data_IF_369455024452
#
_entry.id   IF_369455024452
#
_cell.length_a   1.000
_cell.length_b   1.000
_cell.length_c   1.000
_cell.angle_alpha   90.00
_cell.angle_beta   90.00
_cell.angle_gamma   90.00
#
_symmetry.space_group_name_H-M   'P 1'
#
loop_
_entity.id
_entity.type
_entity.pdbx_description
1 polymer ?
#
# COMPACT_ATOMS: atom_id res chain seq x y z
N UNK A 1 9.99 0.89 -40.67
CA UNK A 1 9.56 1.08 -39.71
C UNK A 1 10.55 2.18 -38.89
N UNK A 2 8.91 3.43 -38.41
CA UNK A 2 9.47 4.32 -37.87
C UNK A 2 9.99 3.81 -36.15
N UNK A 3 11.00 4.23 -35.85
CA UNK A 3 11.30 4.39 -34.02
C UNK A 3 10.45 4.85 -33.67
N UNK A 4 9.31 4.54 -32.77
CA UNK A 4 8.28 5.29 -31.67
C UNK A 4 9.78 5.55 -30.54
N UNK A 5 9.77 6.89 -30.70
CA UNK A 5 10.50 7.40 -29.70
C UNK A 5 9.78 7.68 -28.19
N UNK A 6 9.60 6.08 -27.68
CA UNK A 6 9.06 6.20 -26.37
C UNK A 6 9.87 7.27 -25.20
N UNK A 7 9.20 8.54 -25.29
CA UNK A 7 9.71 9.62 -23.79
C UNK A 7 8.90 8.97 -23.05
N UNK A 8 9.77 7.78 -22.29
CA UNK A 8 9.80 7.26 -20.96
C UNK A 8 10.53 7.69 -19.84
N UNK A 9 11.01 8.67 -19.54
CA UNK A 9 11.97 9.11 -18.54
C UNK A 9 10.95 10.18 -17.86
N UNK A 10 10.35 10.28 -16.53
CA UNK A 10 9.90 11.60 -16.07
C UNK A 10 10.43 12.06 -15.51
N UNK A 11 10.30 13.77 -15.13
CA UNK A 11 10.97 14.61 -14.94
C UNK A 11 12.25 14.77 -14.13
N UNK A 12 13.46 14.96 -14.59
CA UNK A 12 14.37 14.79 -13.91
C UNK A 12 14.33 14.72 -12.55
N UNK A 13 13.52 16.02 -11.90
CA UNK A 13 12.55 16.54 -10.87
C UNK A 13 12.18 15.44 -10.17
N UNK A 14 11.29 14.99 -10.47
CA UNK A 14 10.78 13.44 -9.93
C UNK A 14 11.42 12.38 -9.56
N UNK A 15 12.11 12.07 -10.88
CA UNK A 15 13.18 11.13 -10.38
C UNK A 15 14.03 11.23 -9.50
N UNK A 16 14.75 12.47 -9.28
CA UNK A 16 15.51 12.68 -8.15
C UNK A 16 14.46 12.85 -6.53
N UNK A 17 13.80 13.30 -6.98
CA UNK A 17 12.66 12.66 -5.65
C UNK A 17 12.39 10.98 -5.37
N UNK A 18 11.97 10.17 -6.45
CA UNK A 18 11.72 9.01 -6.06
C UNK A 18 13.29 8.13 -5.54
N UNK A 19 14.11 8.60 -5.90
CA UNK A 19 15.58 8.01 -5.63
C UNK A 19 15.80 8.28 -4.18
N UNK A 20 15.62 9.79 -3.81
CA UNK A 20 15.85 9.68 -2.26
C UNK A 20 14.57 9.34 -1.76
N UNK A 21 13.40 9.47 -1.58
CA UNK A 21 12.28 8.18 -0.95
C UNK A 21 12.69 6.87 -1.00
N UNK A 22 13.22 6.58 -2.27
CA UNK A 22 14.28 4.91 -2.00
C UNK A 22 15.19 5.18 -1.51
N UNK A 23 16.09 5.26 -1.12
CA UNK A 23 17.68 5.44 -0.41
C UNK A 23 16.98 5.77 0.94
N UNK A 24 15.70 6.87 1.32
CA UNK A 24 15.19 6.97 2.93
C UNK A 24 14.94 5.82 3.36
N UNK A 25 13.87 5.09 2.51
CA UNK A 25 13.63 3.46 2.90
C UNK A 25 14.15 2.51 2.91
N UNK A 26 14.92 2.54 2.28
CA UNK A 26 16.33 1.54 2.21
C UNK A 26 17.32 1.46 3.30
N UNK A 27 17.36 2.56 4.41
CA UNK A 27 18.02 3.37 5.69
C UNK A 27 17.63 2.28 6.04
N UNK A 28 15.66 2.60 6.51
CA UNK A 28 14.99 2.90 7.78
C UNK A 28 14.54 1.66 7.51
N UNK A 29 14.97 0.80 6.17
CA UNK A 29 14.30 -0.63 6.54
C UNK A 29 13.70 -1.64 7.73
N UNK A 30 12.19 -2.52 7.70
CA UNK A 30 12.00 -3.01 8.51
C UNK A 30 12.87 -4.51 8.60
N UNK A 31 13.20 -5.01 9.66
CA UNK A 31 13.44 -6.96 9.57
C UNK A 31 11.89 -7.05 9.51
N UNK A 32 11.95 -9.12 8.98
CA UNK A 32 10.83 -9.32 9.15
C UNK A 32 9.83 -9.46 10.57
N UNK A 33 11.19 -9.48 11.49
CA UNK A 33 10.48 -9.70 13.21
C UNK A 33 9.80 -8.10 13.25
N UNK A 34 10.70 -6.92 13.06
CA UNK A 34 10.60 -5.42 13.34
C UNK A 34 8.91 -5.21 12.67
N UNK A 35 8.88 -5.82 11.63
CA UNK A 35 7.18 -5.87 10.45
C UNK A 35 6.06 -6.46 11.75
N UNK A 36 6.35 -7.91 11.96
CA UNK A 36 5.29 -8.26 12.65
C UNK A 36 4.99 -7.58 13.71
N UNK A 37 6.29 -7.16 14.95
CA UNK A 37 6.22 -6.53 15.97
C UNK A 37 5.33 -5.62 15.37
N UNK A 38 5.27 -4.29 14.77
CA UNK A 38 4.46 -3.42 14.24
C UNK A 38 3.12 -3.75 13.71
N UNK A 39 2.90 -4.46 13.11
CA UNK A 39 1.81 -4.86 12.57
C UNK A 39 1.02 -5.52 14.12
N UNK A 40 1.15 -6.72 14.42
CA UNK A 40 0.80 -6.86 15.92
C UNK A 40 0.28 -5.67 17.12
N UNK A 41 1.03 -4.67 16.63
CA UNK A 41 0.72 -3.53 17.67
C UNK A 41 -0.32 -2.23 16.86
N UNK A 42 0.03 -2.36 15.50
CA UNK A 42 -1.82 -1.69 15.18
C UNK A 42 -2.81 -2.45 14.64
N UNK A 43 -2.44 -3.93 14.42
CA UNK A 43 -4.11 -4.39 15.11
C UNK A 43 -4.31 -4.49 16.59
N UNK A 44 -3.41 -4.76 17.79
CA UNK A 44 -4.07 -4.34 18.73
C UNK A 44 -4.69 -2.74 18.92
N UNK A 45 -4.52 -1.99 18.65
CA UNK A 45 -4.60 -0.38 18.47
C UNK A 45 -5.98 -0.51 17.38
N UNK A 46 -6.35 -0.98 16.46
CA UNK A 46 -7.54 -1.18 15.88
C UNK A 46 -8.34 -1.97 16.75
N UNK A 47 -8.34 -2.98 17.01
CA UNK A 47 -9.52 -3.73 18.11
C UNK A 47 -9.86 -2.30 19.35
N UNK A 48 -8.88 -2.24 19.70
CA UNK A 48 -9.20 -0.79 20.65
C UNK A 48 -10.03 -0.04 20.55
N UNK A 49 -10.03 0.45 19.47
CA UNK A 49 -10.97 1.45 18.71
C UNK A 49 -12.07 1.46 17.92
N UNK A 50 -12.28 -0.53 18.14
CA UNK A 50 -13.67 -0.98 18.04
C UNK A 50 -14.58 -0.77 19.01
N UNK A 51 -13.74 -0.69 20.25
CA UNK A 51 -14.48 -0.81 21.53
C UNK A 51 -14.70 0.64 21.74
N UNK A 52 -13.70 1.37 21.98
CA UNK A 52 -13.63 2.57 22.46
C UNK A 52 -12.66 3.89 21.75
N UNK A 53 -12.43 4.94 21.95
CA UNK A 53 -11.30 6.14 21.42
C UNK A 53 -10.30 5.53 22.42
N UNK A 54 -8.80 5.66 21.76
CA UNK A 54 -7.37 5.56 22.46
C UNK A 54 -7.50 7.14 23.49
N UNK A 55 -6.45 6.66 24.37
CA UNK A 55 -5.85 7.52 25.14
C UNK A 55 -4.84 8.40 24.27
N UNK A 56 -4.50 9.65 24.84
CA UNK A 56 -3.23 10.71 24.21
C UNK A 56 -2.04 9.72 24.73
N UNK A 57 -1.80 8.54 25.61
CA UNK A 57 -0.66 8.42 25.94
C UNK A 57 -0.52 6.67 24.83
N UNK A 58 -1.78 6.08 24.66
CA UNK A 58 -1.60 5.16 23.99
C UNK A 58 -1.59 5.87 21.99
N UNK A 59 -2.54 7.10 21.75
CA UNK A 59 -2.05 7.36 20.44
C UNK A 59 -0.61 7.77 20.18
N UNK A 60 0.12 8.35 21.29
CA UNK A 60 1.27 8.53 21.06
C UNK A 60 2.52 6.96 21.23
N UNK A 61 2.07 6.30 21.84
CA UNK A 61 2.79 4.77 21.77
C UNK A 61 2.45 4.39 20.19
N UNK A 62 1.10 4.54 19.72
CA UNK A 62 1.18 3.53 18.45
C UNK A 62 1.14 4.39 17.03
N UNK A 63 1.56 5.65 17.44
CA UNK A 63 1.92 6.97 16.52
C UNK A 63 3.42 6.46 16.01
N UNK A 64 4.37 6.32 17.12
CA UNK A 64 5.51 5.50 16.91
C UNK A 64 5.61 4.51 16.09
N UNK A 65 4.96 3.71 16.67
CA UNK A 65 5.00 2.60 14.84
C UNK A 65 4.53 2.25 13.86
N UNK A 66 3.74 3.72 13.89
CA UNK A 66 3.01 4.55 11.98
C UNK A 66 4.01 4.86 11.98
N UNK A 67 5.21 5.95 12.31
CA UNK A 67 6.12 6.23 11.79
C UNK A 67 7.29 5.53 11.49
N UNK A 68 7.71 4.36 12.29
CA UNK A 68 7.99 3.41 11.89
C UNK A 68 8.49 2.86 10.69
N UNK A 69 7.05 2.58 10.05
CA UNK A 69 6.13 1.88 9.04
C UNK A 69 6.58 2.86 7.65
N UNK A 70 6.24 3.85 7.86
CA UNK A 70 5.97 5.48 7.00
C UNK A 70 7.64 5.76 6.85
N UNK A 71 8.41 5.58 7.65
CA UNK A 71 9.83 5.67 6.97
C UNK A 71 10.25 4.42 6.37
N UNK A 72 9.55 3.32 6.59
CA UNK A 72 10.39 2.25 5.81
C UNK A 72 9.66 1.96 4.31
N UNK A 73 8.83 3.18 4.23
CA UNK A 73 8.14 2.89 2.96
C UNK A 73 8.02 3.94 1.58
N UNK A 74 7.90 4.09 0.44
CA UNK A 74 7.74 4.73 -0.50
C UNK A 74 6.15 5.06 -0.51
N UNK A 75 6.18 6.28 -0.49
CA UNK A 75 4.58 6.81 -1.01
C UNK A 75 4.76 7.57 -2.10
N UNK A 76 3.62 7.03 -3.44
CA UNK A 76 3.89 7.79 -4.63
C UNK A 76 2.37 8.28 -4.86
N UNK A 77 2.28 9.07 -5.90
CA UNK A 77 0.86 9.66 -6.31
C UNK A 77 0.03 9.03 -7.01
N UNK A 78 1.32 8.57 -8.08
CA UNK A 78 0.73 8.18 -9.61
C UNK A 78 1.05 7.29 -9.94
N UNK A 79 0.75 6.22 -11.20
CA UNK A 79 0.54 5.15 -11.28
C UNK A 79 2.45 5.04 -12.38
N UNK A 80 2.53 6.11 -12.90
CA UNK A 80 3.56 6.50 -13.78
C UNK A 80 4.91 6.08 -12.38
N UNK A 81 4.70 7.04 -11.53
CA UNK A 81 5.77 6.80 -10.25
C UNK A 81 5.78 5.67 -9.98
N UNK A 82 4.57 4.96 -9.40
CA UNK A 82 5.00 3.63 -8.54
C UNK A 82 5.52 2.64 -9.71
N UNK A 83 4.99 2.33 -10.90
CA UNK A 83 5.53 2.20 -12.16
C UNK A 83 7.60 2.13 -12.08
N UNK A 84 7.32 3.23 -11.69
CA UNK A 84 9.12 3.90 -11.66
C UNK A 84 9.75 3.25 -10.78
N UNK A 85 8.94 3.53 -9.47
CA UNK A 85 9.52 2.69 -8.11
C UNK A 85 10.09 1.10 -8.02
N UNK A 86 9.03 0.80 -8.80
CA UNK A 86 8.91 -0.66 -9.09
C UNK A 86 10.18 -1.28 -10.12
N UNK A 87 10.41 -0.71 -11.08
CA UNK A 87 11.40 -0.51 -12.24
C UNK A 87 13.20 -0.62 -10.84
N UNK A 88 13.18 0.76 -10.56
CA UNK A 88 14.56 1.11 -9.40
C UNK A 88 14.77 -0.21 -8.52
N UNK A 89 13.62 -0.81 -7.72
CA UNK A 89 13.55 -1.58 -6.98
C UNK A 89 13.83 -3.02 -7.47
N UNK A 90 13.79 -3.53 -8.54
CA UNK A 90 14.29 -4.54 -9.83
C UNK A 90 12.96 -5.03 -10.07
N UNK A 91 12.01 -4.93 -9.62
CA UNK A 91 10.65 -5.97 -10.22
C UNK A 91 10.95 -6.50 -11.89
N UNK A 92 11.08 -7.75 -12.42
CA UNK A 92 10.57 -7.70 -13.88
C UNK A 92 9.09 -7.15 -14.24
N UNK A 93 9.23 -7.26 -15.58
CA UNK A 93 8.46 -6.90 -16.00
C UNK A 93 6.66 -7.16 -16.08
N UNK A 94 6.85 -8.44 -15.76
CA UNK A 94 5.49 -9.52 -15.80
C UNK A 94 4.87 -9.36 -14.28
N UNK A 95 6.00 -8.71 -13.33
CA UNK A 95 5.68 -9.51 -12.16
C UNK A 95 5.26 -7.35 -11.79
N UNK A 96 5.70 -6.76 -12.05
CA UNK A 96 5.50 -5.54 -12.17
C UNK A 96 3.82 -5.17 -13.00
N UNK A 97 3.70 -5.57 -14.35
CA UNK A 97 2.60 -5.29 -14.69
C UNK A 97 1.31 -5.94 -13.80
N UNK A 98 1.42 -7.15 -13.21
CA UNK A 98 0.55 -7.99 -12.60
C UNK A 98 -0.08 -7.12 -11.40
N UNK A 99 1.41 -7.12 -10.78
CA UNK A 99 0.83 -5.84 -9.48
C UNK A 99 0.57 -4.41 -9.73
N UNK A 100 1.09 -3.53 -10.90
CA UNK A 100 0.06 -2.54 -10.87
C UNK A 100 -0.98 -2.30 -11.13
N UNK A 101 -1.20 -3.97 -12.24
CA UNK A 101 -2.73 -4.02 -12.68
C UNK A 101 -4.01 -4.52 -11.37
N UNK A 102 -3.54 -5.18 -10.36
CA UNK A 102 -3.85 -5.45 -8.95
C UNK A 102 -3.88 -4.20 -8.69
N UNK A 103 -3.13 -3.48 -7.70
CA UNK A 103 -3.22 -2.39 -7.35
C UNK A 103 -4.19 -1.02 -7.67
N UNK A 104 -3.89 -0.92 -9.01
CA UNK A 104 -4.92 -0.07 -9.76
C UNK A 104 -6.37 -0.68 -9.81
N UNK A 105 -6.88 -1.80 -9.55
CA UNK A 105 -7.80 -2.53 -9.62
C UNK A 105 -8.86 -1.89 -8.34
N UNK A 106 -7.56 -1.93 -7.15
CA UNK A 106 -8.53 -1.87 -5.82
C UNK A 106 -8.60 -0.29 -5.83
N UNK A 107 -7.78 1.01 -6.23
CA UNK A 107 -7.70 2.34 -6.73
C UNK A 107 -8.79 2.80 -7.44
N UNK A 108 -9.05 2.22 -8.90
CA UNK A 108 -10.49 2.37 -9.52
C UNK A 108 -11.93 2.38 -9.08
N UNK A 109 -12.18 1.18 -8.12
CA UNK A 109 -12.76 0.97 -7.26
C UNK A 109 -13.14 1.80 -6.30
N UNK A 110 -12.54 2.47 -5.46
CA UNK A 110 -12.45 3.30 -4.35
C UNK A 110 -13.08 4.55 -5.28
N UNK A 111 -12.20 5.17 -6.20
CA UNK A 111 -12.21 6.29 -6.75
C UNK A 111 -13.72 6.30 -7.31
N UNK A 112 -14.69 4.89 -8.05
CA UNK A 112 -15.71 5.00 -8.39
C UNK A 112 -17.05 4.95 -6.96
N UNK A 113 -16.78 4.50 -6.22
CA UNK A 113 -17.50 4.50 -4.84
C UNK A 113 -17.89 5.77 -4.05
N UNK A 114 -16.69 6.91 -4.79
CA UNK A 114 -16.53 8.52 -3.72
C UNK A 114 -15.44 8.33 -3.40
N UNK A 115 -14.58 7.11 -2.77
CA UNK A 115 -13.74 7.11 -1.99
C UNK A 115 -12.70 7.61 -2.69
N UNK A 116 -11.52 8.47 -1.70
CA UNK A 116 -10.36 8.66 -2.16
C UNK A 116 -9.38 7.93 -2.47
N UNK A 117 -8.53 8.18 -3.20
CA UNK A 117 -6.97 7.54 -4.00
C UNK A 117 -5.63 8.43 -3.53
N UNK A 118 -5.25 7.93 -2.68
CA UNK A 118 -4.32 8.46 -1.59
C UNK A 118 -2.86 8.26 -2.16
N UNK A 119 -2.64 7.36 -3.22
CA UNK A 119 -1.37 6.82 -3.77
C UNK A 119 -1.08 5.55 -3.86
N UNK A 120 0.17 4.81 -3.93
CA UNK A 120 0.68 3.83 -4.18
C UNK A 120 1.94 3.85 -3.02
N UNK A 121 1.83 3.24 -2.32
CA UNK A 121 2.87 2.33 -1.14
C UNK A 121 4.14 1.09 -1.19
N UNK A 122 5.02 1.29 -0.94
CA UNK A 122 6.04 0.21 -1.10
C UNK A 122 6.71 0.19 0.05
N UNK A 123 6.33 -0.99 0.90
CA UNK A 123 6.97 -1.19 2.36
C UNK A 123 8.32 -1.82 1.94
N UNK A 124 9.51 -1.77 2.37
CA UNK A 124 10.46 -2.14 2.21
C UNK A 124 10.58 -3.09 3.55
N UNK A 125 11.03 -4.47 3.08
CA UNK A 125 11.16 -5.47 4.70
C UNK A 125 12.94 -6.01 4.13
N UNK A 126 13.68 -5.89 4.82
CA UNK A 126 14.87 -6.45 4.84
C UNK A 126 14.57 -8.12 4.97
N UNK A 127 15.52 -8.39 3.92
CA UNK A 127 15.28 -10.32 4.20
C UNK A 127 17.03 -10.81 4.73
N UNK A 128 16.60 -12.09 5.10
CA UNK A 128 17.51 -12.91 6.02
C UNK A 128 19.14 -12.97 4.71
N UNK A 129 19.01 -12.43 3.50
CA UNK A 129 20.22 -12.34 2.81
C UNK A 129 20.51 -11.10 2.57
N UNK A 130 20.44 -9.97 2.56
CA UNK A 130 20.39 -8.99 2.71
C UNK A 130 19.95 -8.01 1.54
N UNK A 131 19.03 -8.90 0.95
CA UNK A 131 18.23 -8.36 0.06
C UNK A 131 16.71 -7.82 0.94
N UNK A 132 15.86 -7.09 -0.28
CA UNK A 132 14.79 -6.53 -0.06
C UNK A 132 13.81 -7.46 -0.33
N UNK A 133 12.49 -7.70 0.82
CA UNK A 133 10.68 -7.98 0.43
C UNK A 133 10.26 -6.89 0.28
N UNK A 134 9.44 -6.72 -1.06
CA UNK A 134 8.34 -5.39 -1.11
C UNK A 134 6.91 -6.05 -0.90
N UNK A 135 6.24 -4.93 -0.11
CA UNK A 135 4.90 -5.21 -0.68
C UNK A 135 4.47 -3.75 -0.60
N UNK A 136 3.90 -4.08 -2.31
CA UNK A 136 3.16 -3.27 -2.67
C UNK A 136 1.55 -2.78 -2.44
N UNK A 137 1.07 -1.71 -2.13
CA UNK A 137 -0.10 -1.67 -1.53
C UNK A 137 -0.51 -0.13 -2.47
N UNK A 138 -2.19 0.02 -2.39
CA UNK A 138 -2.94 1.17 -2.93
C UNK A 138 -3.18 1.44 -1.42
N UNK A 139 -2.72 2.73 -1.14
CA UNK A 139 -3.72 3.48 -0.37
C UNK A 139 -5.39 4.38 -0.47
N UNK A 140 -6.19 3.87 -0.18
CA UNK A 140 -7.10 4.13 -0.44
C UNK A 140 -7.95 5.01 1.38
N UNK A 141 -8.93 5.96 1.07
CA UNK A 141 -9.31 6.37 2.31
C UNK A 141 -11.27 6.67 2.08
N UNK A 142 -11.48 6.35 3.48
CA UNK A 142 -13.11 6.13 3.00
C UNK A 142 -13.68 7.39 3.83
N UNK A 143 -14.36 8.42 2.77
CA UNK A 143 -14.88 9.55 4.07
C UNK A 143 -15.53 9.37 5.26
N UNK A 144 -15.01 10.14 6.06
CA UNK A 144 -15.29 10.05 7.59
C UNK A 144 -16.51 10.25 7.57
N UNK A 145 -17.59 11.15 6.89
CA UNK A 145 -19.07 11.23 7.02
C UNK A 145 -19.48 9.89 6.67
N UNK A 146 -19.42 8.62 5.97
CA UNK A 146 -20.03 8.05 5.68
C UNK A 146 -20.74 7.01 6.82
N UNK A 147 -22.08 6.54 6.75
CA UNK A 147 -22.39 5.65 7.56
C UNK A 147 -21.28 3.92 7.66
N UNK A 148 -21.70 3.57 8.85
CA UNK A 148 -21.12 2.43 9.00
C UNK A 148 -20.93 1.58 8.03
N UNK A 149 -21.88 1.05 7.61
CA UNK A 149 -23.14 0.30 6.51
C UNK A 149 -22.52 0.33 5.54
N UNK A 150 -22.10 1.72 4.88
CA UNK A 150 -21.58 2.17 3.97
C UNK A 150 -20.38 2.07 3.68
N UNK A 151 -19.65 2.55 5.26
CA UNK A 151 -17.69 2.15 4.68
C UNK A 151 -17.88 0.66 4.46
N UNK A 152 -18.53 -0.44 5.46
CA UNK A 152 -17.90 -1.91 5.02
C UNK A 152 -18.18 -2.30 3.88
N UNK A 153 -19.40 -1.97 3.03
CA UNK A 153 -20.09 -1.97 1.74
C UNK A 153 -19.27 -1.75 0.85
N UNK A 154 -18.50 -0.47 0.99
CA UNK A 154 -17.35 -0.19 0.00
C UNK A 154 -15.86 -0.58 -0.01
N UNK A 155 -15.49 -0.97 1.46
CA UNK A 155 -13.96 -1.39 1.46
C UNK A 155 -14.34 -2.80 0.90
N UNK A 156 -15.57 -3.38 0.76
CA UNK A 156 -15.53 -4.93 0.23
C UNK A 156 -15.53 -5.01 -0.87
N UNK A 157 -15.89 -4.02 -1.42
CA UNK A 157 -16.41 -3.75 -3.56
C UNK A 157 -14.56 -3.39 -3.44
N UNK A 158 -13.86 -2.56 -2.56
CA UNK A 158 -12.56 -2.09 -2.83
C UNK A 158 -11.79 -3.32 -3.20
N UNK A 159 -11.78 -4.93 -1.76
CA UNK A 159 -10.65 -5.52 -1.85
C UNK A 159 -11.06 -6.59 -2.48
N UNK A 160 -12.75 -6.41 -3.18
CA UNK A 160 -13.06 -7.85 -4.00
C UNK A 160 -12.66 -7.41 -5.45
N UNK A 161 -11.89 -5.85 -5.65
CA UNK A 161 -11.76 -5.48 -7.05
C UNK A 161 -10.84 -5.94 -8.10
N UNK A 162 -9.80 -6.60 -7.45
CA UNK A 162 -9.10 -7.09 -8.52
C UNK A 162 -9.78 -8.32 -9.37
N UNK A 163 -10.32 -9.20 -9.07
CA UNK A 163 -11.36 -10.40 -9.56
C UNK A 163 -12.48 -9.80 -10.58
N UNK A 164 -13.00 -8.67 -9.85
CA UNK A 164 -13.95 -8.07 -10.95
C UNK A 164 -13.27 -7.48 -12.07
N UNK A 165 -11.84 -7.09 -12.04
CA UNK A 165 -11.08 -6.88 -12.79
C UNK A 165 -10.09 -7.70 -14.13
N UNK A 166 -10.68 -9.06 -13.81
CA UNK A 166 -9.73 -10.11 -13.93
C UNK A 166 -8.60 -10.33 -14.05
N UNK A 167 -7.86 -9.92 -12.44
CA UNK A 167 -6.99 -9.83 -11.80
C UNK A 167 -7.32 -10.76 -11.11
N UNK A 168 -5.69 -11.49 -10.58
CA UNK A 168 -6.10 -12.60 -8.67
C UNK A 168 -5.75 -11.88 -7.89
N UNK A 169 -6.63 -12.42 -7.17
CA UNK A 169 -6.81 -11.55 -5.60
C UNK A 169 -5.17 -11.97 -4.58
N UNK A 170 -4.82 -11.11 -4.12
CA UNK A 170 -3.66 -11.58 -3.39
C UNK A 170 -4.42 -12.61 -2.10
N UNK A 171 -3.77 -13.36 -1.49
CA UNK A 171 -3.95 -14.25 -0.05
C UNK A 171 -4.24 -12.95 1.32
N UNK A 172 -4.22 -11.78 0.95
CA UNK A 172 -4.56 -10.71 2.10
C UNK A 172 -5.83 -10.14 1.42
N UNK A 173 -5.74 -9.88 0.26
CA UNK A 173 -6.95 -9.55 -0.31
C UNK A 173 -8.64 -11.41 0.81
N UNK A 174 -8.24 -11.90 0.07
CA UNK A 174 -9.12 -13.16 0.66
C UNK A 174 -9.30 -13.37 2.20
N UNK A 175 -8.01 -13.10 2.84
CA UNK A 175 -7.80 -12.88 4.34
C UNK A 175 -9.02 -11.99 5.00
N UNK A 176 -8.65 -11.07 4.52
CA UNK A 176 -9.35 -9.73 4.86
C UNK A 176 -11.34 -9.95 4.54
N UNK A 177 -11.74 -10.58 3.71
CA UNK A 177 -13.01 -10.77 3.02
C UNK A 177 -13.41 -11.68 4.39
N UNK A 178 -12.19 -12.68 4.20
CA UNK A 178 -12.86 -13.69 5.57
C UNK A 178 -13.15 -13.14 7.04
N UNK A 179 -12.18 -12.20 7.51
CA UNK A 179 -12.27 -11.62 8.52
C UNK A 179 -13.40 -11.12 8.40
N UNK A 180 -13.68 -9.98 7.99
CA UNK A 180 -15.31 -9.44 7.34
C UNK A 180 -16.85 -9.89 7.51
N UNK A 181 -16.42 -11.01 7.09
CA UNK A 181 -17.79 -11.78 6.45
C UNK A 181 -17.42 -13.48 7.52
N UNK A 182 -16.56 -13.70 8.06
CA UNK A 182 -17.06 -14.96 8.40
C UNK A 182 -17.14 -16.28 7.81
N UNK A 183 -16.41 -16.12 6.35
CA UNK A 183 -17.02 -17.77 5.92
C UNK A 183 -15.67 -18.05 5.73
#
# INVERSE_FOLDING_TARGET
>A
MEKIHTITSLPEEVENKLQGKIFHAKSYCLTISEEKEIASKLIEATIIQKDRELTDEELEYYYSYRERLDEASILVETLLEAKRVMEILGFDHDSLIDTLSHENSHTNKAMQLGANFGGYNFLLIKDTDGGYLITPSATTSIPEDWSKEKKEEAMTKIISAPDEYGNKMSEMDKMELKIRYGK
#
